data_IF_585348642197
#
_entry.id   IF_585348642197
#
_cell.length_a   1.000
_cell.length_b   1.000
_cell.length_c   1.000
_cell.angle_alpha   90.00
_cell.angle_beta   90.00
_cell.angle_gamma   90.00
#
_symmetry.space_group_name_H-M   'P 1'
#
loop_
_entity.id
_entity.type
_entity.pdbx_description
1 polymer ?
#
# COMPACT_ATOMS: atom_id res chain seq x y z
N UNK A 1 11.05 2.79 -9.05
CA UNK A 1 10.14 2.58 -10.21
C UNK A 1 9.01 1.80 -9.49
N UNK A 2 9.05 0.62 -8.78
CA UNK A 2 7.73 0.10 -8.12
C UNK A 2 6.87 1.27 -7.79
N UNK A 3 7.03 1.75 -6.57
CA UNK A 3 5.80 3.02 -6.54
C UNK A 3 5.53 3.65 -7.45
N UNK A 4 6.02 4.30 -7.72
CA UNK A 4 5.03 5.25 -9.90
C UNK A 4 4.37 4.05 -10.19
N UNK A 5 4.56 2.63 -10.27
CA UNK A 5 3.77 1.78 -11.05
C UNK A 5 2.17 0.97 -9.51
N UNK A 6 2.41 1.45 -8.61
CA UNK A 6 1.67 1.11 -8.08
C UNK A 6 1.00 1.98 -7.81
N UNK A 7 1.01 3.21 -7.91
CA UNK A 7 0.15 4.32 -7.73
C UNK A 7 -0.87 4.24 -9.19
N UNK A 8 -0.34 4.01 -10.11
CA UNK A 8 -0.91 4.33 -11.21
C UNK A 8 -1.67 3.17 -11.05
N UNK A 9 -1.52 2.06 -11.30
CA UNK A 9 -2.25 1.07 -10.47
C UNK A 9 -3.83 0.89 -9.86
N UNK A 10 -3.31 1.92 -8.78
CA UNK A 10 -4.52 1.96 -7.39
C UNK A 10 -5.34 3.17 -8.32
N UNK A 11 -4.51 3.89 -8.79
CA UNK A 11 -5.45 5.54 -9.77
C UNK A 11 -6.18 4.39 -10.67
N UNK A 12 -6.25 3.93 -11.03
CA UNK A 12 -6.91 2.80 -12.42
C UNK A 12 -7.99 2.34 -11.77
N UNK A 13 -7.79 1.55 -10.41
CA UNK A 13 -8.80 0.40 -9.98
C UNK A 13 -9.92 1.53 -9.03
N UNK A 14 -9.59 2.66 -8.45
CA UNK A 14 -10.31 3.71 -7.89
C UNK A 14 -10.83 4.40 -8.82
N UNK A 15 -10.16 4.75 -10.06
CA UNK A 15 -11.23 4.91 -11.11
C UNK A 15 -12.54 4.10 -11.67
N UNK A 16 -12.01 2.78 -11.65
CA UNK A 16 -13.10 1.69 -11.95
C UNK A 16 -14.36 2.01 -10.66
N UNK A 17 -14.32 2.72 -9.56
CA UNK A 17 -15.18 2.80 -8.79
C UNK A 17 -14.77 1.75 -7.37
N UNK A 18 -13.91 1.35 -7.62
CA UNK A 18 -13.16 -0.05 -6.95
C UNK A 18 -12.16 0.21 -5.83
N UNK A 19 -12.17 -0.44 -4.28
CA UNK A 19 -11.31 -0.66 -3.70
C UNK A 19 -10.56 -1.49 -3.60
N UNK A 20 -9.22 -2.34 -3.43
CA UNK A 20 -8.96 -3.49 -3.51
C UNK A 20 -8.64 -3.97 -2.17
N UNK A 21 -8.71 -3.71 -1.06
CA UNK A 21 -8.77 -3.82 0.58
C UNK A 21 -7.59 -5.04 1.27
N UNK A 22 -7.06 -5.70 0.00
CA UNK A 22 -5.97 -6.42 0.45
C UNK A 22 -4.50 -6.40 -0.55
N UNK A 23 -4.26 -4.86 -0.32
CA UNK A 23 -2.53 -4.91 -0.74
C UNK A 23 -1.95 -5.22 0.50
N UNK A 24 -0.59 -6.28 -0.58
CA UNK A 24 0.14 -6.70 0.00
C UNK A 24 1.49 -7.09 -1.11
N UNK A 25 2.61 -7.89 -1.17
CA UNK A 25 3.46 -8.33 -2.39
C UNK A 25 2.87 -9.22 -2.87
N UNK A 26 2.26 -10.25 -2.53
CA UNK A 26 1.68 -11.49 -3.18
C UNK A 26 0.38 -11.16 -4.18
N UNK A 27 0.17 -9.76 -4.06
CA UNK A 27 -0.68 -9.00 -4.57
C UNK A 27 -0.05 -8.17 -5.85
N UNK A 28 0.77 -8.11 -5.85
CA UNK A 28 1.54 -7.44 -7.10
C UNK A 28 2.59 -8.41 -7.58
N UNK A 29 2.16 -8.52 -8.80
CA UNK A 29 3.16 -9.36 -9.88
C UNK A 29 3.62 -9.11 -10.62
N UNK A 30 4.80 -8.95 -11.42
CA UNK A 30 6.02 -8.72 -12.24
C UNK A 30 5.23 -9.52 -13.92
N UNK A 31 5.21 -8.69 -15.40
CA UNK A 31 5.20 -9.67 -16.38
C UNK A 31 6.46 -10.37 -16.25
N UNK A 32 5.85 -11.28 -17.78
CA UNK A 32 6.65 -12.12 -18.26
C UNK A 32 7.91 -11.65 -19.26
N UNK A 33 9.09 -11.93 -19.82
CA UNK A 33 9.41 -11.91 -20.94
C UNK A 33 9.38 -10.23 -21.05
N UNK A 34 9.18 -10.02 -22.49
CA UNK A 34 8.75 -8.83 -23.06
C UNK A 34 8.49 -7.33 -21.52
N UNK A 35 7.40 -7.82 -20.56
CA UNK A 35 6.25 -7.25 -19.99
C UNK A 35 7.44 -7.57 -18.74
N UNK A 36 8.36 -8.07 -18.52
CA UNK A 36 8.65 -8.22 -17.49
C UNK A 36 9.00 -7.31 -16.13
N UNK A 37 9.21 -5.98 -16.96
CA UNK A 37 9.38 -4.82 -16.39
C UNK A 37 7.85 -4.22 -15.81
N UNK A 38 6.86 -4.25 -16.26
CA UNK A 38 5.27 -4.09 -15.76
C UNK A 38 5.01 -4.81 -14.67
N UNK A 39 4.56 -4.02 -13.29
CA UNK A 39 3.76 -4.23 -12.27
C UNK A 39 2.30 -4.24 -12.87
N UNK A 40 1.86 -6.12 -12.22
CA UNK A 40 0.25 -6.18 -12.18
C UNK A 40 -0.31 -6.12 -11.06
N UNK A 41 -1.45 -5.77 -10.52
CA UNK A 41 -2.17 -6.03 -9.55
C UNK A 41 -3.05 -6.60 -9.59
N UNK A 42 -3.29 -8.06 -8.66
CA UNK A 42 -4.03 -9.07 -8.80
C UNK A 42 -4.66 -9.31 -7.40
N UNK A 43 -5.45 -10.28 -7.78
CA UNK A 43 -6.65 -11.16 -6.14
C UNK A 43 -7.94 -9.96 -6.17
N UNK A 44 -8.81 -9.65 -7.03
CA UNK A 44 -9.69 -8.83 -6.61
C UNK A 44 -10.75 -9.67 -5.99
N UNK A 45 -10.78 -10.32 -5.10
CA UNK A 45 -11.76 -11.53 -4.35
C UNK A 45 -12.20 -10.74 -2.62
N UNK A 46 -11.03 -9.72 -2.47
CA UNK A 46 -11.55 -8.79 -1.29
C UNK A 46 -12.47 -7.38 -1.85
N UNK A 47 -11.79 -7.16 -2.89
CA UNK A 47 -12.79 -6.04 -3.68
C UNK A 47 -13.73 -5.43 -3.55
N UNK A 48 -14.36 -4.24 -3.03
CA UNK A 48 -15.64 -3.58 -3.13
C UNK A 48 -15.67 -2.35 -3.70
N UNK A 49 -16.86 -2.24 -4.57
CA UNK A 49 -17.65 -0.77 -4.65
C UNK A 49 -17.41 0.24 -3.79
N UNK A 50 -16.73 1.53 -3.80
CA UNK A 50 -16.23 2.34 -2.58
C UNK A 50 -17.28 3.75 -3.36
N UNK A 51 -18.60 3.33 -4.70
CA UNK A 51 -18.86 4.61 -4.85
C UNK A 51 -20.61 3.73 -5.78
N UNK A 52 -21.68 3.86 -5.24
CA UNK A 52 -22.99 3.71 -5.50
C UNK A 52 -23.49 4.54 -6.90
N UNK A 53 -23.70 3.59 -7.69
CA UNK A 53 -23.83 4.02 -9.24
C UNK A 53 -24.60 4.75 -9.40
N UNK A 54 -26.09 4.14 -8.65
CA UNK A 54 -27.34 4.06 -8.51
C UNK A 54 -27.79 5.54 -7.98
N UNK A 55 -27.05 5.71 -6.72
CA UNK A 55 -27.26 6.87 -5.85
C UNK A 55 -26.26 8.42 -6.29
N UNK A 56 -24.96 7.65 -6.57
CA UNK A 56 -24.08 8.79 -7.31
C UNK A 56 -23.41 9.11 -6.11
N UNK A 57 -23.73 7.99 -5.19
CA UNK A 57 -22.32 8.86 -4.06
C UNK A 57 -21.50 7.54 -3.75
N UNK A 58 -20.61 8.40 -2.76
CA UNK A 58 -19.58 7.25 -2.09
C UNK A 58 -20.99 6.65 -0.85
N UNK A 59 -19.94 5.52 -0.85
CA UNK A 59 -20.22 4.70 0.05
C UNK A 59 -20.39 5.45 1.57
N UNK A 60 -21.42 5.33 2.41
CA UNK A 60 -21.71 5.53 3.99
C UNK A 60 -20.06 5.42 4.68
N UNK A 61 -19.65 6.55 5.72
CA UNK A 61 -18.64 6.07 6.72
C UNK A 61 -19.73 4.95 7.90
N UNK A 62 -19.41 3.81 8.19
CA UNK A 62 -19.27 2.61 9.12
C UNK A 62 -17.94 2.52 10.22
N UNK A 63 -18.63 2.46 10.90
CA UNK A 63 -18.10 1.29 12.34
C UNK A 63 -18.35 0.08 12.55
N UNK A 64 -17.74 -0.54 13.41
CA UNK A 64 -17.78 -1.81 13.29
C UNK A 64 -17.47 -3.00 12.77
N UNK A 65 -16.93 -2.70 11.66
CA UNK A 65 -16.55 -3.01 10.61
C UNK A 65 -15.43 -4.81 10.53
N UNK A 66 -15.60 -6.02 10.94
CA UNK A 66 -14.33 -6.89 10.91
C UNK A 66 -13.46 -6.33 10.23
N UNK A 67 -11.75 -7.01 10.70
CA UNK A 67 -10.57 -6.61 9.89
C UNK A 67 -10.88 -7.33 8.56
N UNK A 68 -10.60 -7.00 7.41
CA UNK A 68 -10.87 -7.01 5.98
C UNK A 68 -9.25 -6.54 5.35
N UNK A 69 -8.70 -8.06 4.97
CA UNK A 69 -7.02 -7.87 4.13
C UNK A 69 -6.72 -8.47 4.87
N UNK A 70 -5.04 -8.06 5.24
CA UNK A 70 -4.18 -8.97 5.96
C UNK A 70 -3.22 -8.07 6.80
N UNK A 71 -3.57 -8.22 8.23
CA UNK A 71 -3.32 -7.70 9.12
C UNK A 71 -1.91 -6.96 9.26
N UNK A 72 -0.41 -7.06 8.35
CA UNK A 72 0.58 -6.98 8.41
C UNK A 72 0.52 -5.48 7.52
N UNK A 73 -0.79 -5.01 6.88
CA UNK A 73 -0.36 -4.29 5.80
C UNK A 73 -1.72 -3.22 5.96
N UNK A 74 -2.59 -4.10 6.21
CA UNK A 74 -4.04 -2.95 6.25
C UNK A 74 -3.86 -1.64 6.92
N UNK A 75 -4.66 -0.72 6.75
CA UNK A 75 -4.80 0.64 7.37
C UNK A 75 -5.14 0.32 8.89
N UNK A 76 -4.15 1.87 9.27
CA UNK A 76 -4.83 1.51 11.03
C UNK A 76 -6.39 1.79 11.12
N UNK A 77 -7.29 2.62 9.85
CA UNK A 77 -8.76 2.27 10.23
C UNK A 77 -9.38 1.20 10.25
N UNK A 78 -8.32 0.18 9.24
CA UNK A 78 -9.07 -0.73 9.43
C UNK A 78 -8.65 -1.85 10.41
N UNK A 79 -8.11 -1.48 11.37
CA UNK A 79 -8.09 -2.18 12.51
C UNK A 79 -8.50 -1.51 13.52
N UNK A 80 -9.26 -0.08 13.59
CA UNK A 80 -10.08 0.45 14.38
C UNK A 80 -11.81 0.27 13.79
N UNK A 81 -11.80 -1.09 12.88
CA UNK A 81 -13.14 -1.52 12.27
C UNK A 81 -13.83 -0.43 11.92
N UNK A 82 -13.67 0.53 11.64
CA UNK A 82 -13.89 1.60 10.31
C UNK A 82 -13.98 1.03 8.85
N UNK A 83 -14.95 1.29 7.67
CA UNK A 83 -15.45 1.12 6.74
C UNK A 83 -14.57 1.34 6.39
N UNK A 84 -13.83 0.37 5.20
CA UNK A 84 -12.31 1.30 4.27
C UNK A 84 -12.98 2.25 3.04
N UNK A 85 -12.37 2.57 2.57
CA UNK A 85 -12.31 3.38 1.56
C UNK A 85 -11.15 3.49 0.52
N UNK A 86 -10.82 4.24 -0.76
CA UNK A 86 -9.12 4.63 -1.22
C UNK A 86 -8.31 5.37 -0.46
N UNK A 87 -8.75 5.51 0.54
CA UNK A 87 -7.35 5.90 1.25
C UNK A 87 -6.80 4.68 2.23
N UNK A 88 -7.54 3.75 2.68
CA UNK A 88 -6.61 2.60 3.13
C UNK A 88 -6.50 1.46 2.02
N UNK A 89 -6.32 1.76 0.95
CA UNK A 89 -5.47 1.07 -0.08
C UNK A 89 -4.34 2.16 -0.19
N UNK A 90 -4.30 3.15 -0.21
CA UNK A 90 -3.10 3.90 -0.15
C UNK A 90 -1.85 4.09 1.17
N UNK A 91 -2.71 3.67 2.60
CA UNK A 91 -2.35 3.84 3.72
C UNK A 91 -1.22 2.16 3.21
N UNK A 92 -2.23 1.04 2.73
CA UNK A 92 -1.51 -0.30 2.95
C UNK A 92 -0.24 -0.30 2.17
N UNK A 93 -0.48 0.81 0.96
CA UNK A 93 0.71 0.53 -0.05
C UNK A 93 1.78 1.10 0.89
N UNK A 94 2.20 2.14 1.13
CA UNK A 94 2.54 2.53 2.20
C UNK A 94 3.44 1.89 2.94
N UNK A 95 2.87 1.19 3.58
CA UNK A 95 3.64 0.08 4.45
C UNK A 95 3.99 -1.06 3.65
N UNK A 96 3.46 -1.41 2.38
CA UNK A 96 4.15 -2.14 1.28
C UNK A 96 5.55 -1.94 0.95
N UNK A 97 5.92 -0.23 1.23
CA UNK A 97 6.71 0.28 0.32
C UNK A 97 8.04 0.36 1.56
N UNK A 98 7.33 0.40 2.68
CA UNK A 98 8.54 0.64 3.77
C UNK A 98 9.05 -0.85 4.04
N UNK A 99 8.13 -1.68 3.67
CA UNK A 99 8.86 -3.46 4.20
C UNK A 99 9.98 -3.68 2.88
N UNK A 100 8.97 -2.85 1.44
CA UNK A 100 9.90 -3.75 0.65
C UNK A 100 11.39 -2.78 0.40
N UNK A 101 11.49 -1.61 1.49
CA UNK A 101 12.81 -1.20 1.17
C UNK A 101 13.28 -1.36 2.67
N UNK A 102 12.77 -1.77 3.69
CA UNK A 102 13.63 -2.15 5.30
C UNK A 102 13.25 -3.73 5.25
N UNK A 103 12.92 -4.31 4.31
CA UNK A 103 12.53 -5.85 4.72
C UNK A 103 11.76 -6.38 5.93
N UNK A 104 11.70 -5.20 6.23
CA UNK A 104 10.63 -5.98 7.31
C UNK A 104 9.64 -4.13 8.58
N UNK A 105 8.63 -4.85 8.88
CA UNK A 105 7.74 -3.70 10.07
C UNK A 105 8.06 -3.71 10.94
N UNK A 106 7.86 -2.97 12.23
CA UNK A 106 8.00 -2.88 13.88
C UNK A 106 7.02 -3.82 14.08
N UNK A 107 5.65 -4.37 13.45
CA UNK A 107 4.75 -5.15 13.87
C UNK A 107 4.75 -6.69 13.80
N UNK A 108 5.89 -6.93 12.45
CA UNK A 108 5.96 -8.32 12.72
C UNK A 108 6.66 -8.85 13.55
N UNK A 109 6.88 -10.31 13.77
CA UNK A 109 6.94 -11.14 14.96
C UNK A 109 6.40 -11.14 16.19
N UNK A 110 5.40 -10.33 16.28
CA UNK A 110 5.00 -10.15 17.65
C UNK A 110 3.91 -11.62 18.12
N UNK A 111 4.81 -12.00 19.31
CA UNK A 111 4.42 -13.08 19.73
C UNK A 111 3.41 -13.06 20.73
N UNK A 112 2.45 -13.70 20.71
CA UNK A 112 0.97 -13.56 21.70
C UNK A 112 0.79 -15.02 22.32
N UNK A 113 0.17 -15.39 23.41
CA UNK A 113 -0.13 -16.31 23.78
C UNK A 113 -1.29 -17.15 23.54
N UNK A 114 -2.03 -16.15 22.95
CA UNK A 114 -3.85 -16.62 21.89
C UNK A 114 -3.50 -16.27 20.76
N UNK A 115 -3.54 -16.70 19.71
CA UNK A 115 -3.46 -16.28 18.36
C UNK A 115 -4.57 -16.01 18.08
N UNK A 116 -5.71 -15.53 18.78
CA UNK A 116 -6.64 -14.52 18.51
C UNK A 116 -6.46 -13.32 18.16
N UNK A 117 -5.73 -12.90 19.08
CA UNK A 117 -4.92 -11.43 19.95
C UNK A 117 -4.25 -11.09 18.68
N UNK A 118 -3.46 -11.71 17.80
CA UNK A 118 -2.60 -11.73 16.75
C UNK A 118 -2.82 -10.09 16.63
N UNK A 119 -3.77 -10.03 15.50
CA UNK A 119 -4.92 -9.32 15.04
C UNK A 119 -4.56 -7.65 15.95
N UNK A 120 -5.15 -7.99 16.56
CA UNK A 120 -5.37 -6.74 17.76
C UNK A 120 -4.28 -5.80 18.28
N UNK A 121 -3.18 -6.82 18.84
CA UNK A 121 -1.52 -6.77 19.05
C UNK A 121 -0.93 -5.95 17.74
N UNK A 122 -1.01 -6.66 16.77
CA UNK A 122 -0.80 -5.32 15.33
C UNK A 122 -1.87 -4.29 15.32
N UNK A 123 -2.49 -3.85 15.29
CA UNK A 123 -3.57 -3.19 15.02
C UNK A 123 -2.68 -2.21 16.69
N UNK A 124 -2.95 -2.38 17.64
CA UNK A 124 -2.01 -1.52 19.11
C UNK A 124 -0.87 -1.02 18.32
N UNK A 125 0.09 -1.68 18.06
CA UNK A 125 1.30 -1.57 17.51
C UNK A 125 1.33 -0.92 16.57
N UNK A 126 0.75 -0.54 15.77
CA UNK A 126 0.45 0.37 14.54
C UNK A 126 0.22 1.56 14.75
N UNK A 127 -0.86 1.96 15.63
CA UNK A 127 -1.47 2.76 16.36
C UNK A 127 -0.57 3.86 17.09
N UNK A 128 0.18 2.88 18.17
CA UNK A 128 1.14 3.56 19.55
C UNK A 128 2.32 3.72 18.22
N UNK A 129 2.95 3.59 17.21
CA UNK A 129 3.78 3.79 16.30
C UNK A 129 3.58 5.36 15.90
N UNK A 130 4.26 6.51 16.28
CA UNK A 130 4.56 7.61 15.46
C UNK A 130 5.27 7.40 13.67
N UNK A 131 4.41 8.06 13.29
CA UNK A 131 5.22 8.53 11.52
C UNK A 131 6.44 8.48 11.43
N UNK A 132 6.97 9.32 12.70
CA UNK A 132 7.99 10.14 12.56
C UNK A 132 9.20 8.86 12.71
N UNK A 133 8.62 8.34 13.79
CA UNK A 133 9.30 6.84 14.63
C UNK A 133 9.25 5.91 12.93
N UNK A 134 8.13 5.82 12.49
CA UNK A 134 8.66 4.73 11.87
C UNK A 134 9.13 4.80 10.29
N UNK A 135 9.52 6.17 10.05
CA UNK A 135 10.15 6.46 8.36
C UNK A 135 11.22 7.05 9.40
N UNK A 136 11.89 6.97 10.61
CA UNK A 136 12.83 8.23 10.85
C UNK A 136 14.56 8.08 10.38
N UNK A 137 14.54 6.70 9.91
CA UNK A 137 15.78 6.48 9.15
C UNK A 137 15.86 6.16 7.56
N UNK A 138 14.62 6.36 7.14
CA UNK A 138 14.64 6.91 5.79
C UNK A 138 14.46 7.92 5.37
N UNK A 139 14.20 7.83 3.29
CA UNK A 139 14.11 9.39 2.85
C UNK A 139 12.73 9.79 3.43
N UNK A 140 13.19 11.61 3.35
CA UNK A 140 11.93 12.02 3.97
C UNK A 140 10.48 12.09 3.08
N UNK A 141 10.26 11.42 1.51
CA UNK A 141 9.52 11.20 0.68
C UNK A 141 8.51 9.94 1.38
N UNK A 142 8.64 8.88 2.37
CA UNK A 142 8.28 7.94 2.89
C UNK A 142 7.23 8.93 4.18
N UNK A 143 8.14 9.74 4.77
CA UNK A 143 7.15 9.88 6.29
C UNK A 143 6.28 10.94 5.05
N UNK A 144 6.59 11.64 4.31
CA UNK A 144 5.26 12.97 3.30
C UNK A 144 4.50 11.81 3.14
N UNK A 145 4.15 10.93 2.52
CA UNK A 145 3.44 10.18 1.90
C UNK A 145 2.66 9.46 2.78
N UNK A 146 3.13 8.76 3.70
CA UNK A 146 2.57 8.00 5.21
C UNK A 146 1.67 9.22 5.80
N UNK A 147 2.34 10.59 5.78
CA UNK A 147 1.55 11.68 6.56
C UNK A 147 0.13 12.15 6.08
N UNK A 148 0.56 12.13 4.64
CA UNK A 148 -0.61 12.12 3.53
C UNK A 148 -1.59 11.19 3.29
N UNK A 149 -0.78 10.06 3.10
CA UNK A 149 -2.38 9.04 3.00
C UNK A 149 -2.96 8.79 4.51
N UNK A 150 -2.43 8.76 5.69
CA UNK A 150 -3.26 8.84 6.66
C UNK A 150 -4.27 10.14 6.91
N UNK A 151 -3.65 11.11 6.21
CA UNK A 151 -4.39 12.83 6.29
C UNK A 151 -5.83 12.44 5.87
N UNK A 152 -5.92 11.74 4.97
CA UNK A 152 -7.15 11.84 3.91
C UNK A 152 -8.20 11.62 4.58
N UNK A 153 -9.24 12.03 4.21
CA UNK A 153 -11.07 11.61 4.48
C UNK A 153 -11.15 11.03 4.10
N UNK A 154 -12.46 10.31 4.46
CA UNK A 154 -13.29 8.81 3.77
C UNK A 154 -13.37 9.31 2.59
N UNK A 155 -14.17 10.14 2.31
CA UNK A 155 -14.81 10.28 0.84
C UNK A 155 -13.81 10.69 -0.29
N UNK A 156 -12.29 11.43 0.25
CA UNK A 156 -11.89 12.25 -0.15
C UNK A 156 -10.90 11.58 -1.63
N UNK A 157 -10.92 12.26 -2.88
CA UNK A 157 -10.22 11.69 -3.41
C UNK A 157 -8.88 11.61 -3.67
N UNK A 158 -7.60 10.62 -4.03
CA UNK A 158 -6.36 11.41 -3.57
C UNK A 158 -5.70 11.54 -4.28
N UNK A 159 -5.04 12.73 -4.62
CA UNK A 159 -3.99 13.07 -5.28
C UNK A 159 -2.83 12.04 -6.13
N UNK A 160 -3.27 11.05 -6.76
CA UNK A 160 -2.41 10.18 -7.25
C UNK A 160 -1.46 10.34 -7.68
N UNK A 161 -1.09 11.91 -8.62
CA UNK A 161 -0.04 12.81 -9.27
C UNK A 161 0.76 12.84 -8.47
N UNK A 162 0.59 13.60 -7.10
CA UNK A 162 1.04 14.14 -6.44
C UNK A 162 2.21 13.00 -5.36
N UNK A 163 0.97 11.85 -5.18
CA UNK A 163 1.81 10.62 -5.00
C UNK A 163 3.21 9.90 -5.73
N UNK A 164 2.95 9.85 -6.84
CA UNK A 164 4.03 9.54 -8.22
C UNK A 164 5.16 10.86 -8.36
N UNK A 165 4.34 11.61 -8.08
CA UNK A 165 5.74 12.92 -7.82
C UNK A 165 6.82 12.90 -6.85
N UNK A 166 6.40 12.63 -5.42
CA UNK A 166 6.84 12.63 -4.15
C UNK A 166 8.17 11.99 -4.64
N UNK A 167 7.92 10.31 -5.04
CA UNK A 167 8.87 9.35 -5.61
C UNK A 167 9.72 9.59 -6.76
N UNK A 168 9.11 9.93 -7.68
CA UNK A 168 10.13 10.36 -8.18
C UNK A 168 11.18 11.64 -8.46
N UNK A 169 11.04 12.47 -7.27
CA UNK A 169 11.94 13.77 -7.10
C UNK A 169 12.84 12.84 -5.93
N UNK A 170 12.67 12.18 -4.96
CA UNK A 170 13.59 10.55 -4.32
C UNK A 170 14.46 10.41 -5.72
N UNK A 171 13.66 9.74 -6.81
CA UNK A 171 14.14 8.55 -7.68
C UNK A 171 15.38 9.67 -8.34
N UNK A 172 14.86 10.88 -8.60
CA UNK A 172 15.68 11.94 -9.46
C UNK A 172 17.32 12.20 -8.53
N UNK A 173 16.63 12.93 -7.30
CA UNK A 173 17.77 12.70 -6.25
C UNK A 173 18.96 12.22 -5.99
N UNK A 174 18.29 10.52 -5.86
CA UNK A 174 18.98 9.78 -5.59
C UNK A 174 20.15 9.54 -7.10
N UNK A 175 20.05 10.03 -8.17
CA UNK A 175 20.48 9.97 -9.34
C UNK A 175 20.34 8.66 -10.23
N UNK A 176 19.10 8.03 -10.21
CA UNK A 176 18.66 7.31 -10.37
C UNK A 176 18.04 7.36 -12.05
N UNK A 177 18.20 6.52 -12.36
CA UNK A 177 17.77 6.24 -14.44
C UNK A 177 16.81 4.96 -14.17
N UNK A 178 15.52 5.64 -14.85
CA UNK A 178 14.69 4.82 -15.07
C UNK A 178 14.73 3.92 -16.39
N UNK A 179 15.68 3.03 -16.14
CA UNK A 179 16.00 1.68 -16.88
C UNK A 179 15.05 -0.08 -17.11
N UNK A 180 14.20 0.37 -16.02
CA UNK A 180 13.16 -0.70 -16.22
C UNK A 180 13.84 -2.02 -15.55
N UNK A 181 14.62 -2.29 -15.02
CA UNK A 181 15.79 -3.08 -15.03
C UNK A 181 15.72 -3.25 -13.74
N UNK A 182 15.35 -4.52 -12.72
CA UNK A 182 15.16 -4.72 -11.24
C UNK A 182 16.09 -6.10 -11.34
N UNK A 183 17.00 -6.02 -10.12
CA UNK A 183 17.80 -6.90 -9.21
C UNK A 183 17.11 -8.56 -9.56
N UNK A 184 15.70 -8.51 -9.63
CA UNK A 184 15.44 -10.09 -10.25
C UNK A 184 15.35 -10.58 -11.61
N UNK A 185 15.18 -9.30 -12.32
CA UNK A 185 15.72 -9.40 -14.25
C UNK A 185 16.99 -9.88 -14.30
N UNK A 186 17.91 -9.04 -13.76
CA UNK A 186 19.17 -8.92 -13.92
C UNK A 186 19.92 -10.51 -13.17
N UNK A 187 19.69 -11.12 -12.17
CA UNK A 187 19.89 -11.99 -11.78
C UNK A 187 19.82 -13.34 -12.27
N UNK A 188 18.21 -13.45 -13.01
CA UNK A 188 17.78 -14.22 -13.93
C UNK A 188 18.79 -14.19 -15.14
N UNK A 189 18.73 -13.49 -15.80
CA UNK A 189 19.93 -13.33 -16.83
C UNK A 189 21.08 -13.88 -16.59
N UNK A 190 22.08 -13.72 -15.77
CA UNK A 190 22.76 -14.23 -14.84
C UNK A 190 23.10 -15.91 -14.73
N UNK A 191 21.68 -16.55 -14.54
CA UNK A 191 21.98 -17.70 -14.00
C UNK A 191 21.22 -18.56 -15.29
N UNK A 192 20.81 -17.72 -16.64
CA UNK A 192 20.82 -18.83 -17.93
C UNK A 192 21.82 -18.37 -18.72
N UNK A 193 22.84 -17.57 -18.43
CA UNK A 193 24.73 -17.57 -19.02
C UNK A 193 25.54 -18.69 -18.04
#
# INVERSE_FOLDING_TARGET
MLADQMMQRMEFVHRKQLIHRDIKPENFVMGLVEKAHHLHLIDFGLSKRYWDTRTSQHIPYKEGKPLTGTARYCSVNTHLGIEQSRRDDLESIGYLLLYLYKGHLPWQGIRVADPSQKTVRIGEKKISIGLDFLCRDEHPQFLKYMKYARGLKFEETPDYDWCRQNFRELFEKEGLTRDWIFDWVDKRTRELN
#
